data_IF_563141894260
#
_entry.id   IF_563141894260
#
_cell.length_a   1.000
_cell.length_b   1.000
_cell.length_c   1.000
_cell.angle_alpha   90.00
_cell.angle_beta   90.00
_cell.angle_gamma   90.00
#
_symmetry.space_group_name_H-M   'P 1'
#
loop_
_entity.id
_entity.type
_entity.pdbx_description
1 polymer ?
#
# COMPACT_ATOMS: atom_id res chain seq x y z
N UNK A 1 -22.41 4.80 30.88
CA UNK A 1 -21.97 4.03 29.69
C UNK A 1 -21.73 5.01 28.49
N UNK A 2 -21.60 6.02 27.84
CA UNK A 2 -21.35 6.69 26.72
C UNK A 2 -20.96 5.51 25.57
N UNK A 3 -22.19 5.29 25.15
CA UNK A 3 -21.67 4.15 23.44
C UNK A 3 -20.98 5.66 22.18
N UNK A 4 -20.10 5.83 22.55
CA UNK A 4 -19.29 6.75 21.16
C UNK A 4 -19.76 5.83 20.06
N UNK A 5 -20.92 6.13 19.32
CA UNK A 5 -21.48 5.93 18.23
C UNK A 5 -20.25 6.24 17.10
N UNK A 6 -19.33 6.91 17.03
CA UNK A 6 -18.33 6.91 16.42
C UNK A 6 -17.49 5.09 16.35
N UNK A 7 -17.41 4.40 17.41
CA UNK A 7 -16.58 3.17 17.47
C UNK A 7 -17.11 1.99 16.09
N UNK A 8 -18.07 2.54 15.81
CA UNK A 8 -18.03 1.32 14.89
C UNK A 8 -18.28 1.65 13.75
N UNK A 9 -17.72 3.23 13.12
CA UNK A 9 -17.73 3.55 11.74
C UNK A 9 -15.90 3.10 11.80
N UNK A 10 -14.75 3.38 13.02
CA UNK A 10 -13.94 3.19 12.99
C UNK A 10 -13.18 2.20 12.37
N UNK A 11 -14.02 0.77 13.15
CA UNK A 11 -13.97 -0.54 13.06
C UNK A 11 -14.08 -0.82 11.69
N UNK A 12 -15.64 -0.61 11.03
CA UNK A 12 -15.74 -0.51 9.66
C UNK A 12 -14.65 0.06 8.54
N UNK A 13 -14.43 1.30 8.61
CA UNK A 13 -13.02 2.22 7.75
C UNK A 13 -12.18 0.81 8.24
N UNK A 14 -11.89 0.47 9.21
CA UNK A 14 -10.39 -0.16 9.46
C UNK A 14 -10.49 -1.62 8.91
N UNK A 15 -11.95 -2.52 8.90
CA UNK A 15 -12.20 -3.52 7.95
C UNK A 15 -12.08 -3.27 6.62
N UNK A 16 -12.77 -2.13 6.16
CA UNK A 16 -12.72 -2.02 4.79
C UNK A 16 -11.31 -1.93 4.37
N UNK A 17 -10.58 -1.17 5.14
CA UNK A 17 -8.93 -0.87 4.56
C UNK A 17 -8.59 -2.41 4.47
N UNK A 18 -8.63 -3.29 5.82
CA UNK A 18 -8.16 -4.58 5.27
C UNK A 18 -8.67 -5.36 4.43
N UNK A 19 -9.62 -5.31 3.85
CA UNK A 19 -10.40 -5.97 2.69
C UNK A 19 -9.50 -5.39 1.78
N UNK A 20 -9.74 -4.23 1.70
CA UNK A 20 -9.24 -3.38 0.00
C UNK A 20 -8.04 -3.76 0.04
N UNK A 21 -6.99 -3.73 0.74
CA UNK A 21 -5.79 -4.19 0.61
C UNK A 21 -5.48 -5.78 0.77
N UNK A 22 -6.46 -6.35 1.36
CA UNK A 22 -6.22 -8.40 0.71
C UNK A 22 -6.92 -8.46 -0.45
N UNK A 23 -8.37 -8.19 -1.24
CA UNK A 23 -8.57 -7.75 -2.44
C UNK A 23 -7.84 -7.49 -3.85
N UNK A 24 -7.11 -6.11 -3.41
CA UNK A 24 -6.10 -5.86 -4.35
C UNK A 24 -4.79 -6.45 -4.58
N UNK A 25 -4.24 -7.07 -3.24
CA UNK A 25 -3.12 -7.71 -3.29
C UNK A 25 -3.19 -8.86 -3.93
N UNK A 26 -4.55 -9.75 -3.88
CA UNK A 26 -4.63 -11.10 -4.35
C UNK A 26 -5.06 -10.85 -6.23
N UNK A 27 -5.77 -9.54 -6.68
CA UNK A 27 -5.48 -9.41 -7.68
C UNK A 27 -4.42 -9.13 -8.44
N UNK A 28 -3.27 -8.38 -7.84
CA UNK A 28 -1.83 -8.12 -8.14
C UNK A 28 -1.23 -9.65 -8.31
N UNK A 29 -1.59 -10.64 -7.49
CA UNK A 29 -1.02 -12.22 -7.54
C UNK A 29 -1.50 -13.01 -8.51
N UNK A 30 -2.99 -12.97 -9.00
CA UNK A 30 -3.28 -13.10 -9.72
C UNK A 30 -2.78 -12.86 -11.19
N UNK A 31 -2.87 -11.61 -11.22
CA UNK A 31 -2.09 -10.80 -12.73
C UNK A 31 -0.69 -11.23 -12.73
N UNK A 32 0.14 -11.43 -11.99
CA UNK A 32 1.24 -12.05 -12.06
C UNK A 32 1.66 -13.53 -12.60
N UNK A 33 1.03 -14.31 -11.99
CA UNK A 33 0.74 -15.69 -12.25
C UNK A 33 0.23 -15.83 -13.81
N UNK A 34 -0.71 -14.75 -14.15
CA UNK A 34 -0.90 -14.71 -15.82
C UNK A 34 -0.09 -14.38 -16.65
N UNK A 35 0.45 -13.03 -16.12
CA UNK A 35 1.87 -12.86 -17.01
C UNK A 35 2.51 -13.95 -17.63
N UNK A 36 2.75 -15.08 -16.24
CA UNK A 36 3.34 -16.01 -16.57
C UNK A 36 5.20 -15.63 -16.92
N UNK A 37 6.09 -14.33 -16.07
CA UNK A 37 6.90 -13.39 -16.39
C UNK A 37 8.33 -14.21 -16.03
N UNK A 38 9.64 -14.35 -16.06
CA UNK A 38 10.64 -14.71 -15.52
C UNK A 38 10.56 -13.73 -14.16
N UNK A 39 9.76 -12.89 -13.72
CA UNK A 39 9.93 -11.83 -13.06
C UNK A 39 8.86 -12.19 -11.77
N UNK A 40 8.39 -13.51 -12.04
CA UNK A 40 7.26 -14.13 -11.35
C UNK A 40 7.64 -14.16 -10.15
N UNK A 41 8.03 -15.31 -9.67
CA UNK A 41 8.86 -15.67 -8.66
C UNK A 41 9.44 -14.24 -7.34
N UNK A 42 10.00 -12.67 -8.07
CA UNK A 42 10.51 -12.05 -7.33
C UNK A 42 9.30 -11.31 -7.22
N UNK A 43 8.60 -10.64 -8.10
CA UNK A 43 7.29 -9.91 -8.03
C UNK A 43 6.31 -11.05 -6.66
N UNK A 44 6.21 -12.39 -6.63
CA UNK A 44 5.34 -13.18 -5.44
C UNK A 44 5.78 -12.41 -4.10
N UNK A 45 7.54 -12.78 -4.09
CA UNK A 45 8.11 -12.52 -2.76
C UNK A 45 8.07 -11.22 -2.57
N UNK A 46 7.82 -10.25 -3.32
CA UNK A 46 7.63 -8.87 -2.73
C UNK A 46 6.28 -8.15 -2.68
N UNK A 47 5.18 -9.00 -3.38
CA UNK A 47 3.81 -9.00 -2.63
C UNK A 47 3.74 -9.65 -1.42
N UNK A 48 4.23 -10.79 -1.10
CA UNK A 48 4.50 -10.94 0.18
C UNK A 48 4.82 -10.45 1.30
N UNK A 49 6.04 -10.15 1.07
CA UNK A 49 6.86 -8.73 1.76
C UNK A 49 5.44 -7.70 1.81
N UNK A 50 5.19 -6.90 1.06
CA UNK A 50 4.07 -6.16 1.19
C UNK A 50 3.48 -6.78 2.31
N UNK A 51 2.45 -7.66 2.00
CA UNK A 51 1.52 -8.41 3.04
C UNK A 51 2.33 -8.74 4.17
N UNK A 52 3.32 -9.08 4.76
CA UNK A 52 4.02 -8.66 6.05
C UNK A 52 3.91 -7.43 7.11
N UNK A 53 4.67 -6.69 6.06
CA UNK A 53 4.71 -5.44 6.34
C UNK A 53 3.49 -4.55 6.83
N UNK A 54 2.36 -4.89 5.67
CA UNK A 54 1.58 -4.70 6.05
C UNK A 54 0.60 -4.73 7.70
N UNK A 55 0.04 -6.24 7.73
CA UNK A 55 0.57 -6.69 9.10
C UNK A 55 1.12 -6.20 10.07
N UNK A 56 2.71 -6.36 10.08
CA UNK A 56 3.45 -5.80 10.90
C UNK A 56 2.70 -3.98 11.11
N UNK A 57 2.32 -3.17 10.39
CA UNK A 57 1.01 -2.52 10.67
C UNK A 57 0.61 -2.16 12.27
N UNK A 58 -0.13 -3.10 12.70
CA UNK A 58 -1.16 -3.77 13.84
C UNK A 58 -0.25 -3.43 15.06
N UNK A 59 1.25 -3.81 14.60
CA UNK A 59 2.14 -3.91 15.77
C UNK A 59 3.18 -2.43 16.64
N UNK A 60 2.80 -1.61 15.55
CA UNK A 60 3.00 -0.42 15.63
C UNK A 60 2.27 0.45 16.86
N UNK A 61 0.54 -0.34 16.74
CA UNK A 61 0.29 0.68 18.29
C UNK A 61 0.92 -0.10 19.55
N UNK A 62 1.59 -0.65 19.52
CA UNK A 62 1.79 -1.16 20.53
C UNK A 62 3.55 -0.53 21.35
N UNK A 63 4.02 -0.26 20.49
CA UNK A 63 4.84 0.74 20.59
C UNK A 63 4.96 1.65 21.50
N UNK A 64 5.78 2.62 22.56
CA UNK A 64 5.72 3.54 22.93
C UNK A 64 5.05 4.53 22.52
N UNK A 65 4.53 5.56 23.08
CA UNK A 65 3.97 6.75 22.18
C UNK A 65 5.08 7.77 21.54
N UNK A 66 5.97 8.15 22.58
CA UNK A 66 7.21 8.84 22.04
C UNK A 66 7.82 8.37 20.76
N UNK A 67 8.05 6.97 20.41
CA UNK A 67 8.31 6.15 19.56
C UNK A 67 7.63 6.16 18.39
N UNK A 68 6.28 5.88 18.36
CA UNK A 68 5.11 5.82 17.21
C UNK A 68 5.27 6.60 16.28
N UNK A 69 5.14 7.60 16.68
CA UNK A 69 5.20 8.67 14.83
C UNK A 69 6.88 8.29 14.20
N UNK A 70 8.01 8.61 14.39
CA UNK A 70 8.98 7.72 13.98
C UNK A 70 8.82 6.10 12.79
N UNK A 71 8.25 5.12 14.21
CA UNK A 71 8.32 3.93 14.13
C UNK A 71 7.12 3.77 12.80
N UNK A 72 5.98 4.34 13.09
CA UNK A 72 4.82 4.95 11.86
C UNK A 72 5.51 5.03 10.68
N UNK A 73 6.08 6.35 10.42
CA UNK A 73 6.93 6.84 9.70
C UNK A 73 7.60 5.83 8.39
N UNK A 74 8.71 5.48 9.73
CA UNK A 74 9.80 4.07 8.90
C UNK A 74 8.87 2.90 8.27
N UNK A 75 7.46 2.47 8.99
CA UNK A 75 6.62 1.56 8.66
C UNK A 75 5.67 2.14 7.24
N UNK A 76 5.06 3.20 7.04
CA UNK A 76 4.62 3.66 6.07
C UNK A 76 5.87 3.78 4.67
N UNK A 77 7.22 4.46 5.06
CA UNK A 77 8.14 3.90 4.19
C UNK A 77 8.47 3.03 3.23
N UNK A 78 8.69 1.80 4.12
CA UNK A 78 8.90 0.57 3.65
C UNK A 78 7.72 0.09 3.03
N UNK A 79 6.45 0.16 3.28
CA UNK A 79 5.12 0.39 2.43
C UNK A 79 5.36 0.80 1.06
N UNK A 80 5.42 1.94 1.19
CA UNK A 80 5.31 2.77 -0.20
C UNK A 80 6.34 2.00 -1.03
N UNK A 81 7.71 1.98 -0.61
CA UNK A 81 9.13 1.44 -0.95
C UNK A 81 8.71 -0.02 -1.60
N UNK A 82 8.07 -0.75 -1.16
CA UNK A 82 7.88 -2.31 -1.51
C UNK A 82 6.63 -1.95 -2.74
N UNK A 83 5.77 -0.78 -2.83
CA UNK A 83 4.50 -0.81 -3.79
C UNK A 83 5.57 -0.16 -4.80
N UNK A 84 6.19 0.81 -4.52
CA UNK A 84 6.79 1.26 -5.70
C UNK A 84 7.78 0.38 -6.89
N UNK A 85 8.76 -0.84 -6.20
CA UNK A 85 9.24 -1.98 -6.29
C UNK A 85 8.27 -2.57 -7.57
N UNK A 86 7.28 -2.72 -6.66
CA UNK A 86 6.16 -3.77 -7.11
C UNK A 86 5.64 -3.12 -8.47
N UNK A 87 5.18 -1.95 -8.34
CA UNK A 87 4.83 -1.11 -10.01
C UNK A 87 5.96 -1.12 -10.71
N UNK A 88 6.74 -1.30 -10.47
CA UNK A 88 8.41 -1.53 -11.43
C UNK A 88 8.34 -2.51 -12.18
N UNK A 89 7.87 -3.67 -11.47
CA UNK A 89 7.97 -5.23 -12.20
C UNK A 89 6.43 -5.86 -13.05
N UNK A 90 5.48 -4.82 -11.98
CA UNK A 90 3.93 -5.67 -12.60
C UNK A 90 3.11 -4.33 -12.75
N UNK A 91 3.13 -3.24 -13.57
CA UNK A 91 1.90 -2.20 -13.80
C UNK A 91 0.93 -1.84 -13.54
N UNK A 92 0.31 -3.05 -12.91
CA UNK A 92 -0.99 -3.66 -11.94
C UNK A 92 -1.09 -3.33 -10.53
N UNK A 93 0.33 -3.22 -10.56
CA UNK A 93 0.01 -2.60 -8.84
C UNK A 93 0.32 -1.55 -8.11
N UNK A 94 -0.47 -0.51 -9.44
CA UNK A 94 -0.64 0.75 -9.42
C UNK A 94 -1.90 1.00 -8.67
N UNK A 95 -2.54 -0.45 -9.00
CA UNK A 95 -3.95 -0.38 -7.88
C UNK A 95 -4.01 -0.27 -6.38
N UNK A 96 -2.93 -1.17 -6.13
CA UNK A 96 -2.39 -0.78 -4.57
C UNK A 96 -2.32 0.64 -4.01
N UNK A 97 -1.75 1.18 -4.80
CA UNK A 97 -2.24 2.91 -4.32
C UNK A 97 -3.21 3.38 -4.09
N UNK A 98 -4.71 2.98 -3.86
CA UNK A 98 -5.68 2.88 -3.57
C UNK A 98 -6.05 2.68 -1.99
N UNK A 99 -5.39 1.54 -1.23
CA UNK A 99 -5.57 1.41 -0.09
C UNK A 99 -4.73 2.32 0.55
N UNK A 100 -3.28 2.57 0.11
CA UNK A 100 -2.02 3.38 0.77
C UNK A 100 -2.59 4.61 0.68
N UNK A 101 -3.68 5.32 0.43
CA UNK A 101 -4.03 6.97 0.12
C UNK A 101 -4.78 6.42 1.62
N UNK A 102 -5.56 5.52 1.84
CA UNK A 102 -6.41 5.48 2.87
C UNK A 102 -5.36 5.60 4.21
N UNK A 103 -4.45 4.60 3.81
CA UNK A 103 -3.30 4.44 5.19
C UNK A 103 -2.79 5.07 5.37
N UNK A 104 -2.13 6.40 4.61
CA UNK A 104 -1.31 7.72 4.36
C UNK A 104 -2.10 8.47 5.30
N UNK A 105 -3.22 8.75 4.55
CA UNK A 105 -4.45 9.79 5.87
C UNK A 105 -5.17 9.01 7.04
N UNK A 106 -4.81 7.87 7.37
CA UNK A 106 -4.93 7.23 8.46
C UNK A 106 -3.68 7.41 9.72
N UNK A 107 -2.80 7.44 8.76
CA UNK A 107 -1.59 7.11 9.91
C UNK A 107 -0.76 8.04 10.40
N UNK A 108 -0.89 9.15 8.86
CA UNK A 108 0.24 10.20 9.26
C UNK A 108 -0.34 11.43 9.80
N UNK A 109 0.91 12.58 10.19
CA UNK A 109 -0.18 13.35 10.59
C UNK A 109 -1.15 14.59 9.30
N UNK A 110 -1.92 15.07 10.11
CA UNK A 110 -2.98 15.65 8.98
C UNK A 110 -2.44 16.75 7.94
N UNK A 111 -1.22 16.88 8.00
CA UNK A 111 -0.89 17.57 6.79
C UNK A 111 0.27 16.51 6.04
N UNK A 112 0.82 15.37 7.04
CA UNK A 112 1.53 14.77 6.19
C UNK A 112 0.83 13.75 5.15
N UNK A 113 -0.73 13.21 5.76
CA UNK A 113 -1.42 12.42 4.81
C UNK A 113 -1.72 12.56 3.75
N UNK A 114 -2.20 13.83 3.24
CA UNK A 114 -2.92 14.40 1.75
C UNK A 114 -1.62 14.90 0.84
N UNK A 115 -0.12 14.98 1.64
CA UNK A 115 0.88 15.26 1.00
C UNK A 115 2.17 14.04 0.13
N UNK A 116 1.55 13.06 1.07
CA UNK A 116 1.73 11.56 0.48
C UNK A 116 1.28 10.59 -0.83
N UNK A 117 -0.94 11.24 -0.46
CA UNK A 117 -1.10 11.05 -1.35
C UNK A 117 -0.76 11.58 -2.87
N UNK A 118 -0.99 13.02 -2.74
CA UNK A 118 -0.33 13.37 -3.43
C UNK A 118 1.24 12.82 -4.47
N UNK A 119 1.92 12.68 -3.94
CA UNK A 119 3.42 12.32 -4.10
C UNK A 119 3.62 10.94 -4.50
N UNK A 120 2.46 10.13 -4.11
CA UNK A 120 2.30 8.81 -4.42
C UNK A 120 1.46 8.48 -5.87
N UNK A 121 0.20 9.61 -5.82
CA UNK A 121 -0.24 9.84 -7.56
C UNK A 121 0.95 10.20 -8.25
N UNK A 122 1.98 10.97 -8.05
CA UNK A 122 2.62 11.33 -8.79
C UNK A 122 3.68 10.52 -9.32
N UNK A 123 3.67 9.97 -8.16
CA UNK A 123 4.54 8.61 -8.76
C UNK A 123 3.93 7.36 -9.40
N UNK A 124 2.43 7.11 -9.30
CA UNK A 124 1.88 5.86 -10.26
C UNK A 124 1.63 6.77 -11.31
N UNK A 125 1.26 8.02 -11.74
CA UNK A 125 1.18 8.72 -13.29
C UNK A 125 2.23 8.65 -14.06
N UNK A 126 3.38 8.76 -13.04
CA UNK A 126 4.47 9.01 -14.19
C UNK A 126 5.16 7.66 -14.89
N UNK A 127 4.98 6.66 -13.69
CA UNK A 127 5.31 5.13 -13.61
C UNK A 127 4.28 4.67 -14.91
N UNK A 128 2.96 4.54 -14.94
CA UNK A 128 2.09 4.42 -15.77
C UNK A 128 2.46 4.99 -17.08
N UNK A 129 2.45 6.05 -17.35
CA UNK A 129 3.15 7.14 -18.37
C UNK A 129 4.13 6.62 -18.91
N UNK A 130 4.73 6.65 -18.56
CA UNK A 130 6.72 5.75 -18.64
C UNK A 130 6.64 4.29 -19.33
N UNK A 131 5.37 3.56 -18.94
CA UNK A 131 5.36 2.22 -18.87
C UNK A 131 4.67 2.26 -20.22
N UNK A 132 3.11 3.10 -20.80
CA UNK A 132 2.85 3.44 -21.44
C UNK A 132 3.56 4.06 -22.97
N UNK A 133 4.85 5.04 -22.82
CA UNK A 133 5.35 5.41 -23.51
C UNK A 133 6.54 4.51 -24.06
N UNK A 134 6.25 3.42 -23.53
CA UNK A 134 7.81 2.33 -24.35
C UNK A 134 6.87 1.41 -25.03
N UNK A 135 6.10 1.69 -26.31
CA UNK A 135 5.60 0.75 -27.01
C UNK A 135 6.69 0.11 -28.21
N UNK A 136 7.33 -1.51 -27.54
CA UNK A 136 8.46 -2.07 -28.25
C UNK A 136 9.49 -2.94 -27.37
N UNK A 137 8.30 -3.75 -27.48
CA UNK A 137 9.19 -5.28 -27.02
C UNK A 137 8.50 -6.24 -27.21
N UNK A 138 7.50 -6.25 -28.49
CA UNK A 138 6.66 -7.86 -28.54
C UNK A 138 7.48 -8.61 -29.40
#
# INVERSE_FOLDING_TARGET
MAHSTLSPVFVGLRTGLHVLVAALLALVVVRVLVADSPRMVAALALAAAFAVLYLLGARVRLVRESRRAAVGAVWITALTAAWITLLVLVPDAAYLVFPLFFLYLHALPRAAGPIAVVVATLVAVVALGCTAASPSAV
#
